data_IF_918615687116
#
_entry.id   IF_918615687116
#
_cell.length_a   1.000
_cell.length_b   1.000
_cell.length_c   1.000
_cell.angle_alpha   90.00
_cell.angle_beta   90.00
_cell.angle_gamma   90.00
#
_symmetry.space_group_name_H-M   'P 1'
#
loop_
_entity.id
_entity.type
_entity.pdbx_description
1 polymer ?
#
# COMPACT_ATOMS: atom_id res chain seq x y z
N UNK A 1 -21.90 -24.44 -28.60
CA UNK A 1 -21.96 -23.00 -27.15
C UNK A 1 -20.35 -23.36 -27.28
N UNK A 2 -19.93 -21.95 -27.44
CA UNK A 2 -18.35 -22.18 -27.14
C UNK A 2 -18.42 -22.11 -25.51
N UNK A 3 -17.35 -23.07 -25.10
CA UNK A 3 -17.08 -22.67 -23.07
C UNK A 3 -16.41 -21.47 -23.32
N UNK A 4 -16.94 -20.28 -22.91
CA UNK A 4 -16.57 -19.35 -22.15
C UNK A 4 -15.47 -19.72 -21.34
N UNK A 5 -14.61 -19.84 -21.27
CA UNK A 5 -13.25 -20.37 -20.51
C UNK A 5 -12.66 -19.07 -19.96
N UNK A 6 -12.76 -18.98 -18.15
CA UNK A 6 -12.05 -17.81 -17.67
C UNK A 6 -10.33 -17.31 -18.39
N UNK A 7 -10.25 -18.67 -18.97
CA UNK A 7 -8.52 -18.11 -19.40
C UNK A 7 -8.41 -17.56 -20.55
N UNK A 8 -9.82 -17.63 -21.91
CA UNK A 8 -9.92 -17.15 -23.08
C UNK A 8 -10.73 -15.40 -22.36
N UNK A 9 -10.87 -15.53 -20.94
CA UNK A 9 -11.52 -14.17 -20.96
C UNK A 9 -10.38 -12.86 -20.45
N UNK A 10 -9.67 -13.88 -19.75
CA UNK A 10 -8.38 -13.14 -19.29
C UNK A 10 -7.08 -13.04 -20.46
N UNK A 11 -6.83 -13.65 -21.22
CA UNK A 11 -6.29 -13.37 -22.38
C UNK A 11 -6.29 -11.33 -23.17
N UNK A 12 -5.17 -11.26 -22.91
CA UNK A 12 -4.65 -9.98 -23.46
C UNK A 12 -5.28 -8.91 -22.44
N UNK A 13 -6.34 -9.18 -21.11
CA UNK A 13 -5.94 -8.35 -19.97
C UNK A 13 -4.68 -7.58 -19.55
N UNK A 14 -5.15 -6.33 -18.89
CA UNK A 14 -4.10 -5.83 -18.12
C UNK A 14 -4.54 -6.43 -16.76
N UNK A 15 -3.35 -6.78 -15.35
CA UNK A 15 -3.25 -6.88 -14.28
C UNK A 15 -4.30 -6.01 -13.88
N UNK A 16 -4.50 -5.03 -14.08
CA UNK A 16 -5.73 -4.29 -13.39
C UNK A 16 -7.35 -4.85 -13.73
N UNK A 17 -7.30 -5.16 -15.17
CA UNK A 17 -8.54 -5.56 -15.20
C UNK A 17 -8.64 -7.20 -14.95
N UNK A 18 -7.91 -8.08 -15.47
CA UNK A 18 -7.80 -9.65 -14.80
C UNK A 18 -7.77 -9.36 -13.65
N UNK A 19 -7.75 -8.81 -12.34
CA UNK A 19 -8.05 -8.93 -11.26
C UNK A 19 -9.06 -8.54 -10.61
N UNK A 20 -9.67 -7.10 -11.17
CA UNK A 20 -11.14 -6.83 -11.47
C UNK A 20 -12.19 -8.08 -11.96
N UNK A 21 -11.76 -8.23 -13.12
CA UNK A 21 -12.54 -9.98 -13.52
C UNK A 21 -12.81 -10.62 -12.96
N UNK A 22 -11.57 -11.13 -12.30
CA UNK A 22 -11.31 -12.26 -10.86
C UNK A 22 -12.32 -11.69 -9.69
N UNK A 23 -12.68 -10.81 -9.40
CA UNK A 23 -13.39 -10.00 -7.98
C UNK A 23 -15.06 -10.13 -8.71
N UNK A 24 -14.48 -9.41 -9.76
CA UNK A 24 -16.85 -10.14 -10.11
C UNK A 24 -17.06 -11.88 -10.62
N UNK A 25 -15.96 -12.66 -11.00
CA UNK A 25 -16.71 -13.68 -10.88
C UNK A 25 -16.59 -14.18 -9.36
N UNK A 26 -15.55 -13.86 -8.82
CA UNK A 26 -15.96 -14.36 -7.07
C UNK A 26 -17.30 -13.62 -6.59
N UNK A 27 -18.20 -12.62 -6.74
CA UNK A 27 -18.88 -11.79 -6.30
C UNK A 27 -20.26 -12.58 -7.20
N UNK A 28 -20.13 -12.89 -8.50
CA UNK A 28 -20.82 -13.62 -9.19
C UNK A 28 -21.64 -14.85 -8.88
N UNK A 29 -20.38 -15.85 -8.42
CA UNK A 29 -20.18 -17.05 -7.98
C UNK A 29 -20.98 -17.03 -6.01
N UNK A 30 -20.53 -15.79 -5.77
CA UNK A 30 -20.88 -16.17 -3.95
C UNK A 30 -22.38 -17.12 -3.91
N UNK A 31 -23.84 -17.00 -4.17
CA UNK A 31 -24.64 -17.71 -4.12
C UNK A 31 -24.20 -19.09 -3.73
N UNK A 32 -23.43 -19.82 -5.15
CA UNK A 32 -23.54 -21.29 -5.23
C UNK A 32 -21.91 -21.30 -4.16
N UNK A 33 -21.36 -20.60 -3.83
CA UNK A 33 -19.84 -21.15 -2.75
C UNK A 33 -20.00 -20.50 -1.62
N UNK A 34 -21.49 -19.70 -1.44
CA UNK A 34 -21.70 -19.60 0.21
C UNK A 34 -21.91 -20.60 1.37
N UNK A 35 -21.30 -20.87 2.03
CA UNK A 35 -21.77 -22.02 3.30
C UNK A 35 -23.00 -21.67 4.30
N UNK A 36 -23.50 -20.73 4.24
CA UNK A 36 -24.42 -20.62 5.27
C UNK A 36 -26.19 -20.65 4.07
N UNK A 37 -25.66 -20.83 2.49
CA UNK A 37 -26.87 -21.59 2.04
C UNK A 37 -26.17 -22.66 0.86
N UNK A 38 -26.32 -23.67 1.74
CA UNK A 38 -25.71 -25.36 1.06
C UNK A 38 -26.65 -25.24 -0.15
N UNK A 39 -27.48 -25.13 0.27
CA UNK A 39 -29.03 -25.73 -0.72
C UNK A 39 -28.46 -25.19 -2.65
N UNK A 40 -28.00 -24.15 -2.23
CA UNK A 40 -27.62 -23.93 -3.57
C UNK A 40 -26.70 -24.46 -4.23
N UNK A 41 -25.46 -25.05 -3.78
CA UNK A 41 -24.57 -25.87 -4.13
C UNK A 41 -24.78 -27.48 -4.74
N UNK A 42 -25.58 -27.96 -3.53
CA UNK A 42 -26.31 -29.11 -3.15
C UNK A 42 -27.04 -29.51 -4.44
N UNK A 43 -28.24 -28.57 -4.65
CA UNK A 43 -28.96 -28.45 -5.58
C UNK A 43 -28.56 -28.72 -7.21
N UNK A 44 -27.19 -27.73 -7.61
CA UNK A 44 -26.87 -27.69 -8.72
C UNK A 44 -25.27 -27.97 -8.91
N UNK A 45 -25.59 -29.56 -8.91
CA UNK A 45 -23.89 -30.10 -8.80
C UNK A 45 -23.40 -29.86 -10.20
N UNK A 46 -23.66 -29.35 -11.63
CA UNK A 46 -23.27 -29.13 -12.71
C UNK A 46 -22.79 -27.78 -12.36
N UNK A 47 -23.33 -26.98 -11.90
CA UNK A 47 -22.62 -25.41 -11.66
C UNK A 47 -22.14 -25.74 -10.50
N UNK A 48 -21.74 -26.27 -9.86
CA UNK A 48 -20.85 -26.34 -8.54
C UNK A 48 -19.71 -26.76 -9.05
N UNK A 49 -19.11 -27.72 -9.61
CA UNK A 49 -18.41 -28.35 -10.65
C UNK A 49 -17.93 -27.50 -11.85
N UNK A 50 -19.01 -26.44 -12.45
CA UNK A 50 -18.24 -25.75 -13.43
C UNK A 50 -17.10 -24.37 -12.56
N UNK A 51 -18.43 -24.28 -11.69
CA UNK A 51 -17.36 -22.86 -10.82
C UNK A 51 -16.23 -23.29 -10.03
N UNK A 52 -16.53 -24.52 -9.72
CA UNK A 52 -15.18 -24.97 -8.57
C UNK A 52 -13.92 -25.19 -10.01
N UNK A 53 -14.27 -25.50 -11.06
CA UNK A 53 -12.77 -26.00 -12.31
C UNK A 53 -12.58 -25.11 -12.45
N UNK A 54 -13.17 -23.27 -12.88
CA UNK A 54 -12.46 -22.03 -12.80
C UNK A 54 -11.94 -21.21 -11.83
N UNK A 55 -12.49 -21.74 -10.55
CA UNK A 55 -11.73 -21.47 -8.98
C UNK A 55 -10.49 -21.61 -9.12
N UNK A 56 -10.52 -23.05 -9.56
CA UNK A 56 -8.91 -23.36 -9.63
C UNK A 56 -7.82 -23.30 -10.41
N UNK A 57 -8.37 -22.80 -11.64
CA UNK A 57 -7.66 -21.97 -12.97
C UNK A 57 -7.57 -20.51 -12.01
N UNK A 58 -8.32 -19.75 -11.82
CA UNK A 58 -8.30 -18.81 -10.84
C UNK A 58 -7.20 -18.54 -9.31
N UNK A 59 -7.00 -19.52 -9.23
CA UNK A 59 -5.82 -20.08 -8.07
C UNK A 59 -4.86 -20.17 -8.72
N UNK A 60 -4.12 -20.78 -9.61
CA UNK A 60 -3.38 -21.26 -10.75
C UNK A 60 -2.87 -19.97 -11.09
N UNK A 61 -4.09 -19.04 -11.65
CA UNK A 61 -3.52 -17.44 -12.01
C UNK A 61 -2.44 -16.94 -11.56
N UNK A 62 -3.16 -16.64 -10.31
CA UNK A 62 -2.91 -15.58 -8.72
C UNK A 62 -1.63 -16.10 -8.23
N UNK A 63 -1.45 -17.93 -8.34
CA UNK A 63 -0.27 -17.97 -7.85
C UNK A 63 1.21 -17.86 -8.84
N UNK A 64 0.88 -17.82 -10.06
CA UNK A 64 1.76 -17.41 -10.83
C UNK A 64 2.03 -16.15 -11.22
N UNK A 65 0.78 -15.09 -10.77
CA UNK A 65 1.16 -13.74 -11.08
C UNK A 65 2.07 -13.46 -10.05
N UNK A 66 1.81 -14.08 -8.37
CA UNK A 66 2.46 -13.87 -7.39
C UNK A 66 3.67 -14.11 -7.30
N UNK A 67 4.27 -14.90 -7.83
CA UNK A 67 5.76 -15.79 -8.11
C UNK A 67 6.29 -14.71 -9.37
N UNK A 68 5.78 -14.38 -10.52
CA UNK A 68 6.14 -13.34 -11.63
C UNK A 68 6.74 -11.86 -11.21
N UNK A 69 5.78 -11.56 -9.87
CA UNK A 69 6.21 -10.11 -9.99
C UNK A 69 7.22 -9.96 -8.80
N UNK A 70 8.55 -9.23 -9.07
CA UNK A 70 9.14 -8.76 -7.74
C UNK A 70 9.61 -7.47 -7.18
N UNK A 71 10.43 -7.13 -6.23
CA UNK A 71 10.28 -5.65 -5.41
C UNK A 71 10.95 -4.54 -6.78
N UNK A 72 11.85 -5.58 -7.45
CA UNK A 72 12.48 -4.62 -8.53
C UNK A 72 11.59 -4.59 -9.79
N UNK A 73 10.60 -4.62 -10.01
CA UNK A 73 9.72 -4.42 -11.11
C UNK A 73 8.97 -3.18 -10.50
N UNK A 74 9.11 -2.55 -9.03
CA UNK A 74 8.04 -1.50 -8.30
C UNK A 74 9.10 0.09 -8.76
N UNK A 75 8.21 0.21 -10.27
CA UNK A 75 8.94 2.08 -10.27
C UNK A 75 8.17 3.06 -9.50
N UNK A 76 9.02 3.48 -8.42
CA UNK A 76 8.21 4.78 -7.82
C UNK A 76 7.61 5.53 -8.49
N UNK A 77 8.76 6.43 -9.46
CA UNK A 77 8.40 7.11 -10.23
C UNK A 77 7.03 6.92 -11.12
N UNK A 78 7.18 5.92 -12.13
CA UNK A 78 6.05 5.41 -13.17
C UNK A 78 4.93 5.57 -12.76
N UNK A 79 4.98 4.87 -10.93
CA UNK A 79 3.75 4.66 -10.41
C UNK A 79 3.02 6.12 -9.94
N UNK A 80 3.86 7.68 -9.42
CA UNK A 80 3.73 8.39 -9.24
C UNK A 80 3.13 9.58 -10.33
N UNK A 81 3.73 8.79 -11.55
CA UNK A 81 3.54 10.02 -12.59
C UNK A 81 2.51 9.44 -14.28
N UNK A 82 3.14 8.64 -15.39
CA UNK A 82 2.68 8.53 -16.17
C UNK A 82 1.63 6.87 -16.22
N UNK A 83 2.79 5.72 -15.22
CA UNK A 83 2.23 4.90 -14.99
C UNK A 83 1.94 3.69 -16.68
N UNK A 84 3.34 4.11 -17.11
CA UNK A 84 3.48 3.38 -18.44
C UNK A 84 3.56 1.83 -18.36
N UNK A 85 4.29 1.62 -17.30
CA UNK A 85 4.69 0.03 -16.81
C UNK A 85 2.75 -0.36 -16.32
N UNK A 86 2.51 -1.60 -17.04
CA UNK A 86 1.54 -2.70 -16.15
C UNK A 86 1.39 -2.60 -14.62
N UNK A 87 2.95 -3.06 -14.55
CA UNK A 87 2.96 -3.23 -12.67
C UNK A 87 2.52 -1.65 -12.26
N UNK A 88 3.06 -0.57 -12.80
CA UNK A 88 2.75 0.83 -12.31
C UNK A 88 1.66 1.28 -12.45
N UNK A 89 0.85 0.92 -12.95
CA UNK A 89 -0.84 1.12 -13.07
C UNK A 89 -1.86 -0.04 -12.19
N UNK A 90 -0.53 -1.34 -11.96
CA UNK A 90 -1.92 -2.08 -11.06
C UNK A 90 -1.14 -1.61 -10.07
N UNK A 91 -0.16 -1.24 -9.24
CA UNK A 91 0.15 -0.81 -8.00
C UNK A 91 -0.49 1.03 -7.56
N UNK A 92 -0.83 1.16 -8.27
CA UNK A 92 -1.69 2.71 -8.37
C UNK A 92 -2.98 2.14 -8.37
N UNK A 93 -3.39 1.63 -9.31
CA UNK A 93 -4.53 1.16 -8.92
C UNK A 93 -4.76 0.28 -7.72
N UNK A 94 -4.49 -0.70 -7.45
CA UNK A 94 -4.39 -1.22 -5.57
C UNK A 94 -4.35 -0.18 -4.74
N UNK A 95 -3.19 0.82 -5.08
CA UNK A 95 -3.36 1.93 -3.71
C UNK A 95 -5.06 2.65 -3.76
N UNK A 96 -5.45 2.89 -4.72
CA UNK A 96 -6.01 3.87 -4.63
C UNK A 96 -7.82 3.42 -4.26
N UNK A 97 -7.66 1.95 -4.66
CA UNK A 97 -8.90 1.01 -4.08
C UNK A 97 -9.43 0.47 -2.65
N UNK A 98 -7.91 1.47 -1.92
CA UNK A 98 -7.99 0.73 -0.57
C UNK A 98 -8.91 2.22 0.33
N UNK A 99 -9.43 3.01 -0.29
CA UNK A 99 -10.36 3.85 0.42
C UNK A 99 -11.54 4.31 -0.28
N UNK A 100 -12.45 3.47 -1.50
CA UNK A 100 -13.39 3.59 -1.73
C UNK A 100 -14.56 4.97 -1.73
N UNK A 101 -14.75 5.33 -0.28
CA UNK A 101 -16.11 6.03 0.11
C UNK A 101 -15.68 7.44 0.21
N UNK A 102 -14.45 8.18 -0.21
CA UNK A 102 -14.07 9.60 -0.19
C UNK A 102 -13.73 10.12 -1.67
N UNK A 103 -13.92 10.99 -2.40
CA UNK A 103 -13.37 11.67 -3.65
C UNK A 103 -11.66 12.31 -2.99
N UNK A 104 -10.96 11.53 -2.86
CA UNK A 104 -9.68 11.89 -2.30
C UNK A 104 -8.50 10.61 -2.64
N UNK A 105 -7.24 11.26 -3.49
CA UNK A 105 -6.22 10.07 -3.32
C UNK A 105 -6.33 8.98 -2.13
N UNK A 106 -6.23 8.11 -2.63
CA UNK A 106 -6.27 7.27 -1.34
C UNK A 106 -5.03 7.56 -0.50
N UNK A 107 -5.07 6.88 0.81
CA UNK A 107 -4.16 7.40 2.17
C UNK A 107 -2.46 6.66 1.62
N UNK A 108 -2.79 5.47 1.09
CA UNK A 108 -1.55 5.10 0.66
C UNK A 108 -0.87 5.83 -0.40
N UNK A 109 -1.59 6.23 -1.52
CA UNK A 109 -1.15 6.99 -2.74
C UNK A 109 -0.44 8.07 -2.08
N UNK A 110 -1.19 8.52 -1.38
CA UNK A 110 -0.87 10.26 -1.02
C UNK A 110 0.34 9.90 0.10
N UNK A 111 0.22 9.36 0.84
CA UNK A 111 1.64 9.15 1.76
C UNK A 111 2.80 8.86 0.78
N UNK A 112 2.95 8.40 -0.26
CA UNK A 112 3.65 7.82 -1.56
C UNK A 112 4.49 9.05 -1.85
N UNK A 113 3.31 10.05 -2.20
CA UNK A 113 3.55 11.31 -2.74
C UNK A 113 4.52 11.94 -1.89
N UNK A 114 3.68 12.03 -0.64
CA UNK A 114 5.05 12.57 0.65
C UNK A 114 6.53 12.28 0.73
N UNK A 115 5.85 11.11 0.86
CA UNK A 115 7.54 10.29 0.76
C UNK A 115 8.90 10.83 -0.16
N UNK A 116 8.26 10.63 -1.47
CA UNK A 116 9.14 10.67 -2.60
C UNK A 116 9.04 12.62 -2.57
N UNK A 117 8.45 13.03 -2.03
CA UNK A 117 8.94 14.62 -2.20
C UNK A 117 9.68 14.98 -0.92
N UNK A 118 9.51 14.01 -0.05
CA UNK A 118 10.82 14.44 0.75
C UNK A 118 12.20 14.43 0.42
N UNK A 119 11.91 12.69 -0.09
CA UNK A 119 13.14 12.09 -0.88
C UNK A 119 13.65 13.41 -1.81
N UNK A 120 13.01 13.86 -2.61
CA UNK A 120 13.78 14.68 -3.77
C UNK A 120 14.11 15.73 -3.15
N UNK A 121 13.37 16.44 -2.30
CA UNK A 121 14.25 17.61 -1.64
C UNK A 121 15.16 17.36 -0.38
N UNK A 122 15.32 16.01 0.19
CA UNK A 122 16.49 15.66 0.18
C UNK A 122 17.76 15.69 -0.54
N UNK A 123 17.47 14.92 -1.76
CA UNK A 123 18.71 14.93 -2.62
C UNK A 123 19.14 16.08 -3.10
N UNK A 124 18.23 17.21 -3.47
CA UNK A 124 18.70 18.68 -4.06
C UNK A 124 19.56 19.09 -2.98
N UNK A 125 18.99 18.88 -1.78
CA UNK A 125 19.86 19.03 -0.45
C UNK A 125 21.49 18.90 -0.59
N UNK A 126 21.51 17.42 -0.96
CA UNK A 126 22.49 16.83 -0.31
C UNK A 126 23.85 17.10 -1.04
N UNK A 127 23.90 18.17 -2.10
CA UNK A 127 25.53 18.66 -2.91
C UNK A 127 25.25 20.25 -1.75
N UNK A 128 24.19 20.72 -1.12
CA UNK A 128 24.95 22.11 -0.23
C UNK A 128 24.87 21.88 1.26
N UNK A 129 23.92 20.85 1.45
CA UNK A 129 24.07 20.47 2.87
C UNK A 129 23.61 19.40 3.06
N UNK A 130 24.76 18.53 2.86
CA UNK A 130 24.56 16.54 3.24
C UNK A 130 24.22 16.42 3.84
N UNK A 131 23.94 15.21 4.32
CA UNK A 131 22.86 14.70 5.49
C UNK A 131 23.68 14.50 6.53
N UNK A 132 25.27 14.67 6.78
CA UNK A 132 25.81 13.96 8.14
C UNK A 132 25.84 15.47 8.55
N UNK A 133 25.95 16.98 7.55
CA UNK A 133 26.17 18.11 8.11
C UNK A 133 24.25 18.52 8.44
N UNK A 134 23.62 17.92 8.39
CA UNK A 134 22.26 18.23 9.16
C UNK A 134 22.01 17.58 10.14
N UNK A 135 22.25 16.33 10.02
CA UNK A 135 22.24 15.49 11.31
C UNK A 135 23.08 16.19 12.82
N UNK A 136 24.22 16.87 12.56
CA UNK A 136 25.12 17.67 13.43
C UNK A 136 24.36 19.03 13.45
N UNK A 137 23.86 19.13 12.59
CA UNK A 137 22.86 20.56 13.11
C UNK A 137 21.81 20.66 13.73
N UNK A 138 21.40 19.36 13.64
CA UNK A 138 19.97 18.97 14.58
C UNK A 138 20.25 18.76 15.97
N UNK A 139 21.50 18.09 16.24
CA UNK A 139 22.30 17.66 17.60
C UNK A 139 22.91 18.93 18.58
N UNK A 140 23.24 20.06 17.44
CA UNK A 140 23.46 21.24 18.11
C UNK A 140 22.24 22.19 18.30
N UNK A 141 21.13 21.73 17.83
CA UNK A 141 20.13 22.89 17.70
C UNK A 141 19.18 22.17 19.02
N UNK A 142 19.03 20.74 19.68
CA UNK A 142 18.32 20.10 20.86
C UNK A 142 19.25 20.61 21.87
N UNK A 143 20.89 20.85 21.64
CA UNK A 143 21.50 20.96 22.79
C UNK A 143 20.59 22.82 23.15
N UNK A 144 21.19 23.36 22.22
CA UNK A 144 20.55 24.67 22.13
C UNK A 144 19.17 25.21 22.39
N UNK A 145 17.88 24.52 22.24
CA UNK A 145 16.96 24.46 22.44
C UNK A 145 16.82 23.83 24.49
N UNK A 146 17.49 22.86 24.73
CA UNK A 146 17.40 22.50 26.30
C UNK A 146 18.20 23.38 26.73
N UNK A 147 19.25 24.25 26.46
CA UNK A 147 20.02 24.96 27.18
C UNK A 147 18.94 26.15 27.47
N UNK A 148 18.81 26.79 26.40
CA UNK A 148 17.79 28.04 26.13
C UNK A 148 16.36 28.11 27.01
N UNK A 149 15.38 26.48 27.44
CA UNK A 149 14.66 26.40 28.40
C UNK A 149 15.17 25.97 29.32
N UNK A 150 16.47 25.41 30.30
CA UNK A 150 17.24 25.39 31.43
C UNK A 150 17.27 26.72 31.60
N UNK A 151 17.44 28.08 31.13
CA UNK A 151 17.76 29.55 31.02
C UNK A 151 16.63 30.10 31.46
N UNK A 152 15.27 29.89 30.96
CA UNK A 152 13.71 30.22 30.74
C UNK A 152 13.32 29.87 32.52
N UNK A 153 13.87 28.65 32.89
CA UNK A 153 13.19 28.26 33.77
C UNK A 153 13.65 28.50 35.29
N UNK A 154 14.77 29.18 35.26
CA UNK A 154 15.74 29.76 36.16
C UNK A 154 15.02 31.43 35.69
N UNK A 155 15.09 31.81 34.95
CA UNK A 155 14.42 33.35 34.96
C UNK A 155 13.00 33.89 35.09
N UNK A 156 11.85 32.74 34.96
CA UNK A 156 10.78 32.80 35.19
C UNK A 156 10.31 33.54 36.98
N UNK A 157 11.32 33.10 37.36
CA UNK A 157 10.94 33.21 39.18
C UNK A 157 11.79 34.93 39.02
N UNK A 158 12.65 35.41 37.90
CA UNK A 158 13.28 36.67 38.59
C UNK A 158 12.97 37.75 37.77
N UNK A 159 12.83 37.47 36.18
CA UNK A 159 12.35 38.42 35.28
C UNK A 159 11.63 38.16 33.98
N UNK A 160 10.08 38.29 34.04
CA UNK A 160 9.42 37.79 32.63
C UNK A 160 9.10 38.49 31.68
N UNK A 161 9.80 39.57 31.39
CA UNK A 161 10.14 40.27 30.66
C UNK A 161 11.64 39.64 29.79
N UNK A 162 12.43 39.34 30.09
CA UNK A 162 13.47 38.47 29.66
C UNK A 162 13.10 37.38 29.32
N UNK A 163 12.89 36.06 30.24
CA UNK A 163 12.31 35.55 30.27
C UNK A 163 11.33 34.77 28.73
N UNK A 164 10.55 36.11 28.98
CA UNK A 164 10.02 35.85 27.34
C UNK A 164 10.57 35.88 26.04
N UNK A 165 11.23 36.62 26.22
CA UNK A 165 12.58 36.85 25.10
C UNK A 165 13.01 35.81 24.37
N UNK A 166 13.75 34.96 25.92
CA UNK A 166 14.12 33.31 25.52
C UNK A 166 13.37 32.84 25.18
N UNK A 167 11.97 32.46 25.50
CA UNK A 167 10.73 32.06 25.06
C UNK A 167 10.59 32.06 22.90
N UNK A 168 10.90 33.50 22.83
CA UNK A 168 10.40 33.77 21.60
C UNK A 168 12.28 33.32 21.00
N UNK A 169 13.58 32.40 21.00
CA UNK A 169 14.32 32.16 20.95
C UNK A 169 14.44 30.66 20.65
N UNK A 170 13.46 30.13 21.91
CA UNK A 170 13.49 28.50 21.58
C UNK A 170 11.88 28.30 20.44
N UNK A 171 11.05 29.31 20.53
CA UNK A 171 10.06 29.26 18.85
C UNK A 171 11.03 29.78 17.79
N UNK A 172 11.81 30.09 17.60
CA UNK A 172 12.78 30.73 16.42
C UNK A 172 13.71 29.28 16.36
N UNK A 173 14.15 28.36 17.65
CA UNK A 173 15.42 27.66 17.15
C UNK A 173 14.45 26.38 16.68
N UNK A 174 12.92 25.82 17.74
CA UNK A 174 12.12 24.82 17.26
C UNK A 174 11.71 24.94 15.56
N UNK A 175 11.60 26.36 15.33
CA UNK A 175 11.31 26.67 13.72
C UNK A 175 12.15 25.95 12.93
N UNK A 176 13.58 26.38 13.15
CA UNK A 176 14.96 25.62 12.50
C UNK A 176 14.89 24.66 12.52
N UNK A 177 14.59 23.80 13.50
CA UNK A 177 14.83 22.34 13.68
C UNK A 177 14.25 21.51 13.16
N UNK A 178 12.58 21.93 13.08
CA UNK A 178 11.91 21.10 12.36
C UNK A 178 11.80 21.71 10.93
N UNK A 179 12.15 22.29 10.09
CA UNK A 179 12.23 22.96 8.75
C UNK A 179 13.99 21.59 8.80
N UNK A 180 14.62 21.37 9.38
CA UNK A 180 15.69 20.37 9.09
C UNK A 180 15.78 19.42 9.03
N UNK A 181 14.78 18.63 10.27
CA UNK A 181 14.34 17.59 10.65
C UNK A 181 13.29 17.41 8.98
N UNK A 182 12.35 17.84 8.73
CA UNK A 182 11.74 17.57 7.03
C UNK A 182 12.63 16.48 5.84
N UNK A 183 13.86 17.35 5.87
CA UNK A 183 14.98 17.00 5.43
C UNK A 183 15.77 16.27 5.37
N UNK A 184 16.44 15.89 6.85
CA UNK A 184 17.14 14.42 7.48
C UNK A 184 16.72 13.45 7.32
N UNK A 185 14.62 13.21 7.70
CA UNK A 185 14.46 11.73 7.94
C UNK A 185 13.11 11.72 7.06
N UNK A 186 13.87 10.91 6.06
CA UNK A 186 12.69 10.73 4.73
C UNK A 186 12.91 8.71 4.44
N UNK A 187 12.25 8.53 3.88
CA UNK A 187 11.91 7.03 3.51
C UNK A 187 13.27 7.43 2.05
N UNK A 188 13.99 6.06 1.89
CA UNK A 188 14.54 5.74 0.58
C UNK A 188 13.70 5.14 -0.50
N UNK A 189 13.99 5.47 -1.71
CA UNK A 189 13.62 4.83 -2.86
C UNK A 189 13.35 3.18 -2.71
N UNK A 190 14.17 2.36 -1.82
CA UNK A 190 13.85 1.05 -1.42
C UNK A 190 13.09 0.76 -0.49
N UNK A 191 12.58 1.44 0.90
CA UNK A 191 11.75 1.13 1.80
C UNK A 191 10.49 1.58 0.84
N UNK A 192 10.64 2.61 -0.62
CA UNK A 192 9.06 3.18 -0.62
C UNK A 192 8.85 2.08 -1.92
N UNK A 193 9.89 1.40 -2.74
CA UNK A 193 9.63 0.05 -3.35
C UNK A 193 8.91 -0.84 -2.66
N UNK A 194 9.52 -1.23 -1.62
CA UNK A 194 9.08 -2.49 -0.79
C UNK A 194 7.50 -2.62 -0.03
N UNK A 195 7.52 -0.89 0.58
CA UNK A 195 5.50 -0.75 1.27
C UNK A 195 4.92 -0.76 -0.14
N UNK A 196 5.31 -0.47 -1.30
CA UNK A 196 4.34 -0.41 -2.49
C UNK A 196 4.16 -2.00 -3.09
N UNK A 197 5.30 -2.48 -3.14
CA UNK A 197 5.52 -4.18 -3.06
C UNK A 197 4.08 -4.98 -2.21
N UNK A 198 4.62 -4.49 -1.28
CA UNK A 198 3.52 -5.15 -0.04
C UNK A 198 2.04 -5.26 0.19
N UNK A 199 1.90 -3.69 -0.40
CA UNK A 199 0.15 -3.45 -0.87
C UNK A 199 -0.45 -4.30 -1.95
N UNK A 200 0.25 -4.75 -2.99
CA UNK A 200 0.02 -5.34 -4.42
C UNK A 200 0.09 -7.26 -3.59
N UNK A 201 1.16 -7.37 -3.24
CA UNK A 201 0.97 -8.92 -2.44
C UNK A 201 -0.17 -8.69 -1.45
N UNK A 202 -0.30 -8.24 -0.54
CA UNK A 202 -1.14 -8.31 0.13
C UNK A 202 -2.89 -8.77 -0.34
N UNK A 203 -2.60 -7.69 -1.51
CA UNK A 203 -3.96 -8.06 -2.17
C UNK A 203 -4.71 -9.17 -2.84
N UNK A 204 -3.17 -9.21 -3.86
CA UNK A 204 -3.14 -10.98 -4.48
C UNK A 204 -3.62 -11.79 -3.72
N UNK A 205 -2.32 -12.35 -2.35
CA UNK A 205 -2.74 -13.04 -1.10
C UNK A 205 -4.75 -13.26 -0.90
N UNK A 206 -4.93 -11.90 -0.23
CA UNK A 206 -5.83 -11.85 0.39
C UNK A 206 -7.29 -12.62 -1.04
N UNK A 207 -6.90 -12.32 -2.65
CA UNK A 207 -8.29 -12.77 -3.16
C UNK A 207 -7.69 -14.09 -3.83
N UNK A 208 -6.20 -14.75 -3.43
CA UNK A 208 -6.12 -16.82 -3.48
C UNK A 208 -6.46 -17.15 -2.67
N UNK A 209 -6.86 -16.33 -1.12
CA UNK A 209 -7.50 -17.01 0.02
C UNK A 209 -9.05 -17.06 -0.70
N UNK A 210 -9.81 -15.84 -0.51
CA UNK A 210 -10.95 -15.87 -1.09
C UNK A 210 -11.45 -17.07 -2.08
N UNK A 211 -10.22 -17.33 -3.10
CA UNK A 211 -10.88 -18.24 -4.36
C UNK A 211 -10.81 -19.71 -3.03
N UNK A 212 -9.70 -20.17 -2.93
CA UNK A 212 -9.26 -21.16 -1.95
C UNK A 212 -10.35 -21.87 -0.48
N UNK A 213 -10.76 -20.39 0.01
CA UNK A 213 -12.11 -21.06 0.80
C UNK A 213 -13.09 -21.07 0.02
N UNK A 214 -13.25 -20.67 -1.25
CA UNK A 214 -14.89 -21.48 -2.02
C UNK A 214 -13.94 -22.73 -2.77
N UNK A 215 -13.04 -22.68 -3.23
CA UNK A 215 -12.68 -24.05 -3.41
C UNK A 215 -12.70 -25.21 -2.58
N UNK A 216 -12.26 -25.01 -1.63
CA UNK A 216 -12.27 -26.37 -0.47
C UNK A 216 -13.59 -26.62 -0.34
N UNK A 217 -14.87 -25.25 0.21
CA UNK A 217 -16.04 -25.07 0.31
C UNK A 217 -16.81 -26.41 -0.74
N UNK A 218 -16.72 -26.16 -2.03
CA UNK A 218 -17.13 -26.95 -3.00
C UNK A 218 -16.65 -27.87 -3.18
N UNK A 219 -14.99 -28.55 -2.79
CA UNK A 219 -14.53 -30.00 -3.24
C UNK A 219 -15.33 -30.41 -2.14
N UNK A 220 -15.84 -29.94 -0.91
CA UNK A 220 -16.57 -31.23 0.13
C UNK A 220 -17.89 -31.14 0.01
N UNK A 221 -18.63 -30.29 -0.72
CA UNK A 221 -20.16 -30.19 -1.03
C UNK A 221 -20.05 -31.33 -1.65
N UNK A 222 -19.00 -31.53 -3.21
CA UNK A 222 -18.97 -32.46 -4.64
C UNK A 222 -18.41 -33.79 -3.50
N UNK A 223 -17.81 -33.73 -3.06
CA UNK A 223 -17.38 -34.74 -2.31
C UNK A 223 -18.34 -36.14 -1.59
N UNK A 224 -18.82 -35.19 -0.99
CA UNK A 224 -20.12 -35.89 -0.44
C UNK A 224 -21.30 -36.46 -1.32
N UNK A 225 -21.36 -36.25 -2.20
CA UNK A 225 -22.06 -37.05 -3.35
C UNK A 225 -21.40 -38.15 -3.81
N UNK A 226 -20.40 -38.54 -4.20
CA UNK A 226 -19.29 -39.48 -4.41
C UNK A 226 -19.22 -40.81 -3.93
N UNK A 227 -19.25 -40.46 -2.41
CA UNK A 227 -20.29 -41.76 -1.55
C UNK A 227 -21.80 -42.46 -1.27
#
# INVERSE_FOLDING_TARGET
>A
MSKVNIETILEGMTLTEKYNAISVFLYSTFKVTNEAIPQMATNNPIMSNLVLQELKKIDEIITKDIESIRVSDIDIIDITTKRNSEISAFVYSCMMMSNAYICSPSYAYRRLLEDLKAYDKAQKLEKVFPIEKRRARLQELENDIEATEQIISTLVEVDDAIAKAYENKVVELRREYNAIKETTYFKDMETMQVESYAIIISRMCSMQEQTRVKIQYLERILGEYCE
#
